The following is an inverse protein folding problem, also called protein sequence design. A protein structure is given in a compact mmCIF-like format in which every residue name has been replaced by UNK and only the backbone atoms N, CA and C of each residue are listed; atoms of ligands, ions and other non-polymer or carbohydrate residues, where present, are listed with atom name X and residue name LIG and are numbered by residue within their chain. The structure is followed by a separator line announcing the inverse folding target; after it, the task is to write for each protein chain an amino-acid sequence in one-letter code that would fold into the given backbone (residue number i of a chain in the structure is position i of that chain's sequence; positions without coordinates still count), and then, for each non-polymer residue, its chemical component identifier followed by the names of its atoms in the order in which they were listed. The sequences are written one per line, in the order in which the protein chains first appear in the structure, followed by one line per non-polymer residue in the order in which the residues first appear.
data_IF_330438726971
#
_entry.id   IF_330438726971
#
_cell.length_a   1.000
_cell.length_b   1.000
_cell.length_c   1.000
_cell.angle_alpha   90.00
_cell.angle_beta   90.00
_cell.angle_gamma   90.00
#
_symmetry.space_group_name_H-M   'P 1'
#
loop_
_entity.id
_entity.type
_entity.pdbx_description
1 polymer ?
#
# COMPACT_ATOMS: atom_id res chain seq x y z
N UNK A 1 17.81 -16.76 -10.96
CA UNK A 1 16.90 -17.86 -10.42
C UNK A 1 16.10 -18.37 -11.78
N UNK A 2 15.50 -18.99 -11.48
CA UNK A 2 14.29 -19.92 -12.34
C UNK A 2 12.81 -18.45 -11.91
N UNK A 3 11.99 -18.82 -12.91
CA UNK A 3 11.34 -17.37 -12.74
C UNK A 3 9.59 -18.25 -12.63
N UNK A 4 9.63 -19.50 -13.25
CA UNK A 4 8.21 -20.28 -12.74
C UNK A 4 8.21 -20.62 -11.96
N UNK A 5 9.42 -21.17 -11.27
CA UNK A 5 9.86 -21.97 -10.08
C UNK A 5 8.98 -21.00 -8.96
N UNK A 6 10.16 -19.48 -8.55
CA UNK A 6 9.53 -18.24 -8.16
C UNK A 6 8.54 -17.84 -7.94
N UNK A 7 7.38 -17.97 -9.19
CA UNK A 7 6.44 -17.78 -8.65
C UNK A 7 5.61 -18.78 -8.62
N UNK A 8 5.47 -20.19 -8.38
CA UNK A 8 4.74 -20.96 -7.91
C UNK A 8 5.28 -21.29 -6.45
N UNK A 9 6.36 -21.00 -6.08
CA UNK A 9 6.59 -20.90 -4.78
C UNK A 9 5.76 -19.51 -3.94
N UNK A 10 5.84 -18.68 -4.50
CA UNK A 10 5.06 -16.97 -4.13
C UNK A 10 3.44 -17.88 -3.69
N UNK A 11 2.69 -18.28 -4.33
CA UNK A 11 1.84 -18.68 -5.01
C UNK A 11 1.00 -19.70 -3.47
N UNK A 12 2.13 -20.87 -3.57
CA UNK A 12 1.98 -21.36 -2.28
C UNK A 12 2.29 -20.99 -0.59
N UNK A 13 3.37 -19.58 -0.94
CA UNK A 13 3.56 -18.82 0.31
C UNK A 13 2.32 -18.22 0.49
N UNK A 14 1.46 -17.55 -0.46
CA UNK A 14 0.28 -17.13 -0.58
C UNK A 14 -0.94 -17.87 0.90
N UNK A 15 -1.12 -18.70 0.27
CA UNK A 15 -1.71 -19.91 1.07
C UNK A 15 -1.79 -20.11 2.63
N UNK A 16 -0.65 -19.68 2.98
CA UNK A 16 0.00 -19.59 4.56
C UNK A 16 -0.47 -18.00 5.14
N UNK A 17 0.59 -16.82 4.16
CA UNK A 17 0.61 -15.71 4.59
C UNK A 17 0.26 -15.07 3.58
N UNK A 18 -1.10 -14.34 3.71
CA UNK A 18 -1.82 -13.96 2.60
C UNK A 18 -1.52 -12.28 2.56
N UNK A 19 -0.95 -11.75 1.74
CA UNK A 19 -0.63 -10.17 1.18
C UNK A 19 -1.65 -9.62 0.69
N UNK A 20 -1.74 -8.12 0.59
CA UNK A 20 -2.54 -7.42 0.25
C UNK A 20 -2.11 -7.41 -0.83
N UNK A 21 -3.08 -7.12 -1.94
CA UNK A 21 -3.07 -6.13 -3.44
C UNK A 21 -1.95 -5.70 -3.70
N UNK A 22 -1.72 -4.64 -2.89
CA UNK A 22 -0.85 -3.94 -3.42
C UNK A 22 0.86 -4.60 -3.12
N UNK A 23 0.94 -5.07 -1.49
CA UNK A 23 2.14 -6.04 -1.82
C UNK A 23 2.69 -6.90 -2.84
N UNK A 24 1.26 -7.73 -3.56
CA UNK A 24 1.57 -8.68 -4.32
C UNK A 24 1.87 -8.01 -5.98
N UNK A 25 1.16 -6.88 -5.74
CA UNK A 25 1.16 -5.99 -7.09
C UNK A 25 3.36 -5.29 -7.10
N UNK A 26 3.37 -4.92 -5.94
CA UNK A 26 4.40 -4.68 -5.82
C UNK A 26 5.69 -5.46 -6.21
N UNK A 27 5.45 -6.80 -5.22
CA UNK A 27 6.57 -8.23 -5.67
C UNK A 27 6.63 -8.42 -7.00
N UNK A 28 5.25 -8.45 -7.89
CA UNK A 28 5.41 -8.91 -9.22
C UNK A 28 6.17 -8.08 -10.03
N UNK A 29 5.89 -6.83 -10.11
CA UNK A 29 6.99 -5.55 -10.55
C UNK A 29 8.66 -5.69 -10.43
N UNK A 30 8.65 -5.98 -9.07
CA UNK A 30 10.03 -6.02 -8.58
C UNK A 30 10.71 -7.49 -9.48
N UNK A 31 10.34 -8.60 -9.45
CA UNK A 31 10.23 -9.66 -9.53
C UNK A 31 9.97 -9.73 -11.62
N UNK A 32 9.41 -8.97 -12.11
CA UNK A 32 9.41 -8.52 -13.67
C UNK A 32 10.41 -7.90 -13.65
N UNK A 33 10.99 -7.14 -13.26
CA UNK A 33 12.02 -5.57 -13.93
C UNK A 33 13.60 -6.53 -13.51
N UNK A 34 13.54 -7.69 -12.18
CA UNK A 34 14.98 -8.66 -11.51
C UNK A 34 14.97 -9.41 -13.12
N UNK A 35 13.88 -10.04 -13.72
CA UNK A 35 13.96 -11.05 -14.69
C UNK A 35 14.27 -10.21 -15.89
N UNK A 36 13.91 -9.09 -16.10
CA UNK A 36 14.10 -8.20 -17.15
C UNK A 36 15.87 -8.20 -17.49
N UNK A 37 16.26 -7.94 -15.66
CA UNK A 37 17.77 -7.36 -15.78
C UNK A 37 18.58 -9.03 -15.76
N UNK A 38 18.39 -9.84 -15.92
CA UNK A 38 19.13 -11.23 -16.20
C UNK A 38 19.46 -11.75 -14.64
N UNK A 39 18.46 -11.19 -13.17
CA UNK A 39 18.59 -11.82 -11.75
C UNK A 39 20.01 -11.45 -11.15
N UNK A 40 20.16 -9.70 -11.46
CA UNK A 40 21.44 -9.94 -10.36
C UNK A 40 20.76 -9.43 -9.29
N UNK A 41 21.89 -9.86 -8.21
CA UNK A 41 22.06 -9.60 -6.59
C UNK A 41 21.31 -8.36 -6.06
N UNK A 42 21.18 -7.03 -6.53
CA UNK A 42 20.86 -5.85 -6.53
C UNK A 42 20.77 -5.13 -7.61
N UNK A 43 19.54 -4.24 -7.89
CA UNK A 43 19.27 -3.41 -8.63
C UNK A 43 18.40 -1.94 -8.05
N UNK A 44 18.41 -1.12 -9.00
CA UNK A 44 17.96 0.39 -8.79
C UNK A 44 16.55 0.37 -9.32
N UNK A 45 15.72 0.73 -8.92
CA UNK A 45 14.18 1.02 -9.12
C UNK A 45 14.12 2.29 -8.61
N UNK A 46 13.22 3.50 -9.47
CA UNK A 46 13.10 4.47 -9.23
C UNK A 46 11.37 4.47 -9.01
N UNK A 47 11.11 4.96 -7.51
CA UNK A 47 9.57 5.30 -7.53
C UNK A 47 8.58 5.26 -8.38
N UNK A 48 8.90 6.20 -9.81
CA UNK A 48 8.10 6.83 -10.09
C UNK A 48 7.80 5.49 -11.34
N UNK A 49 8.84 4.73 -11.53
CA UNK A 49 8.50 3.27 -12.21
C UNK A 49 8.08 2.61 -11.30
N UNK A 50 8.10 2.00 -10.07
CA UNK A 50 6.80 1.70 -9.52
C UNK A 50 5.42 1.73 -9.35
N UNK A 51 5.33 3.17 -9.52
CA UNK A 51 4.33 3.52 -9.19
C UNK A 51 3.11 3.80 -10.50
N UNK A 52 3.95 3.77 -11.79
CA UNK A 52 3.54 3.01 -13.20
C UNK A 52 3.12 1.70 -13.28
N UNK A 53 4.18 0.85 -12.52
CA UNK A 53 3.91 -0.83 -12.92
C UNK A 53 3.25 -1.43 -11.96
N UNK A 54 3.19 -0.77 -10.55
CA UNK A 54 1.85 -1.26 -9.68
C UNK A 54 0.72 -0.93 -9.47
N UNK A 55 0.67 0.55 -10.30
CA UNK A 55 -0.63 1.20 -9.86
C UNK A 55 -0.76 1.82 -8.46
N UNK A 56 0.16 2.16 -7.82
CA UNK A 56 0.67 2.19 -6.18
C UNK A 56 0.33 3.85 -6.25
N UNK A 57 0.26 4.20 -4.99
CA UNK A 57 0.82 5.24 -4.52
C UNK A 57 2.21 5.20 -4.07
N UNK A 58 2.62 6.35 -4.43
CA UNK A 58 4.32 6.25 -3.17
C UNK A 58 3.91 5.70 -1.65
N UNK A 59 2.66 6.54 -0.95
CA UNK A 59 3.03 5.61 0.28
C UNK A 59 2.73 4.38 0.29
N UNK A 60 1.78 4.11 -1.05
CA UNK A 60 1.22 2.65 -0.99
C UNK A 60 2.40 1.60 -1.48
N UNK A 61 3.31 2.31 -1.89
CA UNK A 61 5.01 1.66 -2.02
C UNK A 61 6.16 1.44 -1.30
N UNK A 62 5.77 2.48 0.04
CA UNK A 62 6.67 2.34 1.51
C UNK A 62 5.84 1.36 1.97
N UNK A 63 4.81 1.08 2.64
CA UNK A 63 3.81 0.31 3.41
C UNK A 63 4.20 -1.45 2.40
N UNK A 64 4.05 -1.25 1.47
CA UNK A 64 3.76 -2.88 0.56
C UNK A 64 5.23 -3.24 0.68
N UNK A 65 6.68 -2.47 0.45
CA UNK A 65 8.05 -2.39 0.58
C UNK A 65 8.41 -3.02 2.27
N UNK A 66 8.26 -2.10 3.23
CA UNK A 66 7.92 -2.79 4.22
C UNK A 66 7.92 -4.38 4.87
N UNK A 67 6.07 -4.49 4.31
CA UNK A 67 5.98 -5.64 4.36
C UNK A 67 6.35 -6.81 3.86
N UNK A 68 6.93 -6.62 2.52
CA UNK A 68 7.00 -7.68 1.93
C UNK A 68 8.75 -7.93 2.57
N UNK A 69 9.37 -6.89 2.91
CA UNK A 69 10.87 -7.13 3.61
C UNK A 69 10.41 -7.97 4.91
N UNK A 70 9.79 -7.55 5.60
CA UNK A 70 9.38 -8.46 7.28
C UNK A 70 9.05 -9.69 6.83
N UNK A 71 8.06 -9.95 5.47
CA UNK A 71 7.64 -11.34 5.34
C UNK A 71 9.23 -12.53 4.61
N UNK A 72 10.12 -11.45 4.09
CA UNK A 72 11.20 -12.17 3.23
C UNK A 72 11.14 -12.44 1.91
N UNK A 73 10.65 -11.49 1.38
CA UNK A 73 10.41 -11.72 0.10
C UNK A 73 11.31 -10.68 -0.83
N UNK A 74 11.88 -9.79 0.02
CA UNK A 74 12.35 -8.82 -1.01
C UNK A 74 12.94 -8.79 0.27
N UNK A 75 14.47 -7.54 -0.06
CA UNK A 75 15.26 -6.52 0.25
C UNK A 75 15.57 -5.09 -0.36
N UNK A 76 15.65 -4.00 0.65
CA UNK A 76 15.96 -2.79 -0.06
C UNK A 76 16.74 -2.44 0.64
N UNK A 77 17.64 -1.16 0.40
CA UNK A 77 17.79 -0.06 0.70
C UNK A 77 17.76 1.46 0.26
N UNK A 78 17.54 2.41 0.93
CA UNK A 78 16.72 3.66 0.41
C UNK A 78 18.18 4.55 0.33
N UNK A 79 18.33 4.93 -0.47
CA UNK A 79 19.72 5.76 -1.02
C UNK A 79 19.67 7.36 -0.95
N UNK A 80 18.56 8.07 0.15
CA UNK A 80 18.44 9.08 0.17
C UNK A 80 17.31 10.22 -1.20
N UNK A 81 19.09 10.55 -1.95
CA UNK A 81 18.43 11.25 -3.27
C UNK A 81 18.42 10.68 -4.29
N UNK A 82 18.90 9.17 -4.36
CA UNK A 82 19.07 8.03 -5.50
C UNK A 82 17.86 7.01 -5.50
N UNK A 83 18.03 6.68 -6.45
CA UNK A 83 16.66 5.13 -6.87
C UNK A 83 17.05 4.70 -5.20
N UNK A 84 16.12 3.85 -4.87
CA UNK A 84 16.07 2.68 -4.22
C UNK A 84 16.87 1.49 -4.47
N UNK A 85 17.75 0.91 -3.76
CA UNK A 85 18.44 -0.69 -4.33
C UNK A 85 17.48 -1.75 -3.97
N UNK A 86 17.20 -2.54 -4.84
CA UNK A 86 16.15 -3.63 -4.36
C UNK A 86 17.34 -5.30 -4.49
N UNK A 87 16.88 -6.06 -3.54
CA UNK A 87 17.26 -7.78 -3.89
C UNK A 87 16.26 -8.30 -4.05
N UNK A 88 15.50 -9.23 -4.81
CA UNK A 88 14.84 -9.98 -5.22
C UNK A 88 15.26 -11.41 -4.16
N UNK A 89 14.19 -11.66 -2.89
CA UNK A 89 14.98 -13.31 -2.59
C UNK A 89 14.42 -14.45 -3.20
N UNK A 90 15.53 -15.33 -3.68
CA UNK A 90 14.97 -16.71 -4.21
C UNK A 90 14.56 -17.76 -2.93
N UNK A 91 12.97 -17.68 -3.06
CA UNK A 91 12.10 -18.11 -2.00
C UNK A 91 12.52 -19.98 -2.51
N UNK A 92 12.75 -20.44 -3.65
CA UNK A 92 12.82 -21.69 -4.52
C UNK A 92 13.95 -22.55 -3.96
N UNK A 93 14.83 -21.70 -3.58
CA UNK A 93 15.73 -22.40 -2.86
C UNK A 93 15.55 -23.30 -1.36
N UNK A 94 14.93 -22.79 -1.18
CA UNK A 94 14.06 -23.82 0.42
C UNK A 94 13.69 -25.15 0.26
N UNK A 95 13.39 -25.35 -0.54
CA UNK A 95 12.92 -26.60 -1.18
C UNK A 95 13.89 -27.42 -1.56
N UNK A 96 14.80 -27.29 -2.08
CA UNK A 96 16.23 -27.94 -2.43
C UNK A 96 17.37 -28.38 -1.58
N UNK A 97 16.80 -28.63 0.04
CA UNK A 97 17.07 -28.78 1.09
C UNK A 97 16.48 -30.08 1.80
N UNK A 98 15.78 -30.35 1.45
CA UNK A 98 14.46 -30.77 2.06
C UNK A 98 13.88 -32.73 1.45
N UNK A 99 14.77 -32.63 -0.02
CA UNK A 99 15.19 -33.49 -0.42
C UNK A 99 16.39 -34.55 -0.54
N UNK A 100 17.31 -34.59 0.75
CA UNK A 100 18.18 -34.85 0.14
C UNK A 100 18.47 -35.43 2.22
N UNK A 101 17.48 -36.45 2.65
CA UNK A 101 18.08 -37.20 3.46
C UNK A 101 17.02 -38.63 3.63
N UNK A 102 17.49 -39.87 2.45
CA UNK A 102 16.98 -41.18 2.35
C UNK A 102 17.87 -41.44 4.07
N UNK A 103 17.76 -41.94 4.87
CA UNK A 103 18.51 -43.32 5.93
C UNK A 103 18.69 -44.25 4.79
N UNK A 104 20.07 -44.50 4.21
CA UNK A 104 20.66 -45.74 3.69
C UNK A 104 21.13 -46.64 5.16
N UNK A 105 20.36 -47.20 5.88
CA UNK A 105 20.93 -48.03 6.67
C UNK A 105 21.55 -49.42 5.79
N UNK A 106 22.50 -49.75 5.47
CA UNK A 106 22.86 -50.99 5.46
C UNK A 106 24.48 -51.63 5.76
N UNK A 107 24.51 -52.14 6.70
CA UNK A 107 25.97 -52.65 6.70
C UNK A 107 27.24 -53.26 6.00
N UNK A 108 28.21 -53.13 5.96
CA UNK A 108 29.29 -53.98 5.47
C UNK A 108 29.22 -55.47 5.73
N UNK A 109 29.85 -56.15 4.78
CA UNK A 109 29.61 -57.78 5.10
C UNK A 109 30.33 -58.56 3.36
N UNK A 110 31.52 -58.14 2.76
CA UNK A 110 32.14 -59.51 2.45
C UNK A 110 31.81 -59.94 1.14
N UNK A 111 32.85 -60.13 0.20
CA UNK A 111 33.09 -61.15 -0.79
C UNK A 111 33.17 -61.44 -2.53
N UNK A 112 33.61 -60.95 -3.46
CA UNK A 112 34.29 -62.28 -4.42
C UNK A 112 33.35 -62.01 -5.43
N UNK A 113 34.08 -61.40 -7.00
CA UNK A 113 34.29 -61.89 -8.21
C UNK A 113 34.38 -61.53 -9.41
N UNK A 114 35.52 -61.07 -10.09
CA UNK A 114 35.55 -61.43 -11.03
C UNK A 114 34.72 -60.35 -12.41
N UNK A 115 35.27 -59.76 -13.42
CA UNK A 115 35.40 -59.52 -15.08
C UNK A 115 34.60 -58.32 -15.47
N UNK A 116 35.13 -57.60 -16.03
CA UNK A 116 35.21 -56.95 -17.24
C UNK A 116 34.26 -57.14 -18.55
N UNK A 117 33.91 -56.00 -18.96
CA UNK A 117 33.74 -55.51 -20.19
C UNK A 117 32.78 -54.10 -20.39
N UNK A 118 33.15 -53.00 -20.65
CA UNK A 118 33.17 -52.66 -22.20
C UNK A 118 31.88 -52.11 -23.00
N UNK A 119 31.93 -51.17 -23.13
CA UNK A 119 32.11 -49.96 -24.70
C UNK A 119 30.91 -49.00 -24.29
N UNK A 120 31.28 -47.87 -24.32
CA UNK A 120 31.12 -46.49 -25.23
C UNK A 120 30.62 -47.08 -26.64
N UNK A 121 29.90 -46.11 -27.19
CA UNK A 121 30.49 -44.91 -28.20
C UNK A 121 29.45 -43.91 -28.42
N UNK A 122 30.16 -42.76 -28.11
CA UNK A 122 29.31 -41.16 -28.15
C UNK A 122 28.60 -41.10 -29.83
N UNK A 123 27.79 -40.46 -29.97
CA UNK A 123 27.92 -39.58 -31.24
C UNK A 123 26.93 -38.23 -30.93
N UNK A 124 27.87 -36.96 -31.67
CA UNK A 124 27.26 -35.50 -31.51
C UNK A 124 26.68 -35.76 -33.03
N UNK A 125 25.64 -34.77 -33.17
CA UNK A 125 26.28 -33.34 -34.46
C UNK A 125 25.08 -32.72 -33.95
N UNK A 126 25.09 -31.06 -34.76
CA UNK A 126 24.72 -30.19 -34.75
C UNK A 126 23.76 -29.87 -36.08
N UNK A 127 23.37 -28.83 -36.29
CA UNK A 127 22.60 -28.08 -36.64
C UNK A 127 21.54 -27.81 -37.19
N UNK A 128 20.66 -27.34 -36.79
CA UNK A 128 19.56 -26.13 -37.64
C UNK A 128 18.58 -26.42 -38.21
N UNK A 129 17.49 -25.64 -37.97
CA UNK A 129 16.32 -25.12 -38.97
C UNK A 129 15.23 -25.33 -38.86
N UNK A 130 14.25 -24.69 -39.10
CA UNK A 130 12.76 -24.61 -39.45
C UNK A 130 11.77 -24.62 -38.72
N UNK A 131 11.06 -23.59 -38.45
CA UNK A 131 9.65 -23.29 -37.89
C UNK A 131 8.98 -23.12 -39.22
N UNK A 132 7.75 -23.92 -39.20
CA UNK A 132 6.32 -23.69 -39.74
C UNK A 132 5.28 -24.28 -39.63
N UNK A 133 4.21 -24.06 -39.32
CA UNK A 133 3.43 -24.16 -38.34
C UNK A 133 2.20 -25.19 -38.73
N UNK A 134 1.17 -25.67 -37.53
CA UNK A 134 0.02 -25.96 -37.98
C UNK A 134 -0.49 -26.70 -36.92
N UNK A 135 -1.50 -26.17 -35.80
CA UNK A 135 -2.94 -26.46 -35.69
C UNK A 135 -3.70 -27.42 -35.13
N UNK A 136 -4.03 -27.66 -34.35
CA UNK A 136 -5.76 -28.17 -34.01
C UNK A 136 -6.29 -27.82 -32.42
N UNK A 137 -7.19 -26.94 -32.14
CA UNK A 137 -8.22 -26.71 -31.87
C UNK A 137 -8.87 -27.28 -30.29
N UNK A 138 -9.34 -26.90 -29.48
CA UNK A 138 -11.15 -26.24 -28.93
C UNK A 138 -11.10 -25.73 -28.39
N UNK A 139 -12.26 -24.21 -28.61
CA UNK A 139 -13.56 -23.61 -28.07
C UNK A 139 -13.31 -23.21 -26.50
N UNK A 140 -13.61 -22.09 -25.81
CA UNK A 140 -14.60 -21.81 -26.26
C UNK A 140 -15.08 -20.15 -26.29
N UNK A 141 -16.00 -19.79 -26.58
CA UNK A 141 -16.55 -18.27 -27.27
C UNK A 141 -16.41 -17.42 -26.56
N UNK A 142 -16.08 -15.90 -27.26
CA UNK A 142 -16.75 -14.66 -26.50
C UNK A 142 -17.45 -14.24 -27.96
N UNK A 143 -18.81 -13.77 -28.20
CA UNK A 143 -18.95 -12.88 -29.36
C UNK A 143 -19.46 -11.63 -28.84
N UNK A 144 -19.20 -11.09 -29.89
CA UNK A 144 -19.51 -9.20 -29.77
C UNK A 144 -19.10 -9.64 -31.43
N UNK A 145 -19.93 -8.92 -32.61
CA UNK A 145 -20.24 -7.97 -33.35
C UNK A 145 -21.23 -7.19 -33.96
N UNK A 146 -20.93 -6.86 -34.70
CA UNK A 146 -21.39 -4.96 -35.22
C UNK A 146 -22.03 -5.34 -36.65
N UNK A 147 -23.40 -4.24 -36.43
CA UNK A 147 -23.79 -3.46 -37.52
C UNK A 147 -24.29 -3.90 -38.53
N UNK A 148 -25.94 -3.73 -39.55
CA UNK A 148 -25.82 -1.99 -40.17
C UNK A 148 -27.75 -2.15 -40.56
N UNK A 149 -27.96 -0.79 -40.29
CA UNK A 149 -29.01 -0.53 -41.30
C UNK A 149 -30.21 -0.83 -41.57
N UNK A 150 -31.47 -0.16 -41.43
CA UNK A 150 -32.00 0.50 -42.22
C UNK A 150 -33.26 1.37 -41.42
N UNK A 151 -33.95 2.32 -42.34
CA UNK A 151 -35.09 3.18 -41.97
C UNK A 151 -36.17 2.82 -41.84
N UNK A 152 -37.26 3.32 -40.79
CA UNK A 152 -38.17 3.38 -41.10
C UNK A 152 -39.29 4.27 -40.25
N UNK A 153 -39.42 6.21 -39.94
CA UNK A 153 -40.59 6.21 -39.53
C UNK A 153 -41.34 6.49 -38.42
N UNK A 154 -41.01 7.32 -37.61
CA UNK A 154 -41.80 8.60 -36.95
C UNK A 154 -43.34 8.12 -37.18
N UNK A 155 -44.27 7.84 -35.96
CA UNK A 155 -45.59 7.95 -35.58
C UNK A 155 -45.53 8.48 -34.10
N UNK A 156 -45.66 10.28 -34.17
CA UNK A 156 -46.84 10.46 -32.92
C UNK A 156 -48.08 9.66 -33.18
N UNK A 157 -49.10 9.65 -31.85
CA UNK A 157 -50.29 9.69 -32.13
C UNK A 157 -50.80 8.86 -30.46
N UNK A 158 -50.95 10.03 -29.46
CA UNK A 158 -52.06 10.45 -28.56
C UNK A 158 -52.57 9.40 -27.60
N UNK A 159 -52.82 9.99 -26.40
CA UNK A 159 -53.71 9.41 -25.34
C UNK A 159 -54.89 8.66 -25.10
N UNK A 160 -55.97 8.24 -24.27
CA UNK A 160 -55.17 8.64 -22.90
C UNK A 160 -55.58 7.77 -22.08
N UNK A 161 -55.29 8.05 -20.74
CA UNK A 161 -56.25 7.23 -19.22
C UNK A 161 -56.13 8.31 -17.98
N UNK A 162 -57.63 8.70 -17.97
CA UNK A 162 -57.91 9.54 -17.06
C UNK A 162 -57.67 9.68 -15.32
N UNK A 163 -57.46 10.23 -15.12
CA UNK A 163 -57.54 10.82 -13.25
C UNK A 163 -57.74 9.27 -12.35
N UNK A 164 -57.03 9.73 -11.41
CA UNK A 164 -57.14 9.59 -10.03
C UNK A 164 -56.43 11.26 -9.65
N UNK A 165 -57.07 11.71 -9.36
CA UNK A 165 -57.02 13.52 -8.46
C UNK A 165 -56.17 13.35 -7.72
N UNK A 166 -54.86 13.58 -7.11
CA UNK A 166 -54.85 14.23 -5.67
C UNK A 166 -53.83 15.59 -5.83
N UNK A 167 -54.29 16.26 -5.05
CA UNK A 167 -54.31 18.14 -5.04
C UNK A 167 -52.81 18.63 -5.30
N UNK A 168 -52.34 19.45 -6.25
CA UNK A 168 -51.24 19.92 -6.29
C UNK A 168 -51.13 20.99 -5.39
N UNK A 169 -49.68 21.07 -4.87
CA UNK A 169 -48.89 21.48 -4.54
C UNK A 169 -47.84 21.72 -5.57
N UNK A 170 -47.17 23.21 -5.82
CA UNK A 170 -46.15 23.12 -6.68
C UNK A 170 -44.76 22.65 -6.43
N UNK A 171 -44.07 22.03 -6.40
CA UNK A 171 -42.50 22.66 -6.78
C UNK A 171 -41.74 22.13 -8.35
N UNK A 172 -41.41 23.24 -8.94
CA UNK A 172 -41.18 23.42 -10.28
C UNK A 172 -39.68 24.33 -10.42
N UNK A 173 -39.06 24.75 -8.79
CA UNK A 173 -37.76 25.75 -8.85
C UNK A 173 -36.84 24.84 -8.50
N UNK A 174 -36.93 23.73 -7.83
CA UNK A 174 -35.69 22.70 -6.68
C UNK A 174 -35.20 21.81 -8.07
N UNK A 175 -35.96 21.29 -9.17
CA UNK A 175 -35.00 20.43 -10.39
C UNK A 175 -33.99 21.25 -10.72
N UNK A 176 -33.98 22.64 -11.37
CA UNK A 176 -33.13 23.08 -11.95
C UNK A 176 -31.47 23.51 -11.02
N UNK A 177 -31.79 23.49 -9.95
CA UNK A 177 -30.08 24.09 -9.40
C UNK A 177 -29.66 23.10 -8.69
N UNK A 178 -30.14 22.04 -8.78
CA UNK A 178 -29.30 20.41 -8.40
C UNK A 178 -29.22 20.04 -9.70
N UNK A 179 -29.68 20.44 -10.90
CA UNK A 179 -28.32 19.70 -11.97
C UNK A 179 -27.20 20.65 -11.85
N UNK A 180 -27.25 22.22 -11.67
CA UNK A 180 -26.00 22.58 -11.52
C UNK A 180 -25.08 22.11 -10.62
N UNK A 181 -25.73 22.02 -9.05
CA UNK A 181 -24.78 20.95 -8.60
C UNK A 181 -24.04 19.75 -9.37
N UNK A 182 -24.91 18.83 -9.68
CA UNK A 182 -24.42 17.79 -10.53
C UNK A 182 -23.73 18.19 -11.83
N UNK A 183 -23.75 18.90 -12.32
CA UNK A 183 -22.57 19.43 -13.69
C UNK A 183 -21.56 20.24 -12.89
N UNK A 184 -21.63 20.61 -11.91
CA UNK A 184 -20.39 21.23 -11.47
C UNK A 184 -19.76 20.26 -11.08
N UNK A 185 -20.10 19.25 -9.94
CA UNK A 185 -19.25 17.88 -9.56
C UNK A 185 -18.55 17.31 -10.71
N UNK A 186 -19.64 16.92 -12.01
CA UNK A 186 -18.97 16.08 -13.11
C UNK A 186 -17.77 17.00 -13.86
N UNK A 187 -17.80 18.28 -13.67
CA UNK A 187 -16.89 19.32 -14.74
C UNK A 187 -15.85 19.46 -14.22
N UNK A 188 -16.04 19.40 -13.04
CA UNK A 188 -14.94 19.73 -11.74
C UNK A 188 -13.56 19.02 -11.63
N UNK A 189 -13.54 17.45 -11.68
CA UNK A 189 -12.68 16.60 -11.85
C UNK A 189 -13.19 15.63 -10.82
N UNK A 190 -14.42 15.88 -9.78
CA UNK A 190 -14.90 14.96 -8.50
C UNK A 190 -15.40 12.91 -9.59
N UNK A 191 -15.16 13.19 -10.65
CA UNK A 191 -15.60 11.87 -11.23
C UNK A 191 -16.89 11.63 -11.37
N UNK A 192 -17.82 10.51 -12.06
CA UNK A 192 -18.96 10.15 -11.89
C UNK A 192 -19.96 10.40 -10.28
N UNK A 193 -20.79 11.48 -10.38
CA UNK A 193 -21.50 11.15 -9.55
C UNK A 193 -22.56 10.15 -9.05
N UNK A 194 -22.07 9.44 -8.10
CA UNK A 194 -22.64 8.40 -7.47
C UNK A 194 -24.41 8.46 -6.78
N UNK A 195 -25.15 8.01 -6.97
CA UNK A 195 -26.45 8.59 -6.97
C UNK A 195 -26.97 8.08 -5.54
N UNK A 196 -26.13 7.37 -4.53
CA UNK A 196 -25.89 7.83 -2.96
C UNK A 196 -25.37 9.46 -2.29
N UNK A 197 -24.03 9.84 -3.34
CA UNK A 197 -23.71 11.35 -2.96
C UNK A 197 -24.29 11.97 -3.65
N UNK A 198 -25.56 12.41 -4.68
CA UNK A 198 -26.44 12.53 -5.53
C UNK A 198 -27.05 13.02 -4.29
N UNK A 199 -28.00 12.07 -3.81
CA UNK A 199 -29.19 12.39 -2.21
C UNK A 199 -28.31 12.81 -1.22
N UNK A 200 -27.60 12.78 -0.91
CA UNK A 200 -26.56 13.31 0.25
C UNK A 200 -26.82 14.56 -0.45
N UNK A 201 -26.24 15.58 -1.17
CA UNK A 201 -26.04 16.30 -1.48
C UNK A 201 -27.27 17.33 -1.76
N UNK A 202 -28.73 16.43 -2.19
CA UNK A 202 -29.80 16.80 -2.41
C UNK A 202 -30.05 16.88 -0.55
N UNK A 203 -30.28 16.14 -0.03
CA UNK A 203 -30.21 16.17 2.07
C UNK A 203 -29.77 17.50 2.72
N UNK A 204 -28.16 17.84 1.71
CA UNK A 204 -27.58 18.92 2.26
C UNK A 204 -28.15 20.43 1.95
N UNK A 205 -28.74 20.49 0.83
CA UNK A 205 -29.78 21.20 0.02
C UNK A 205 -31.01 21.77 1.02
N UNK A 206 -31.96 20.68 1.46
CA UNK A 206 -32.73 20.49 2.15
C UNK A 206 -32.62 21.10 3.87
N UNK A 207 -31.46 20.48 4.06
CA UNK A 207 -30.98 21.20 5.48
C UNK A 207 -30.68 22.49 5.70
N UNK A 208 -29.81 23.26 4.69
CA UNK A 208 -29.56 24.30 4.63
C UNK A 208 -30.79 25.19 4.38
N UNK A 209 -31.71 24.90 3.72
CA UNK A 209 -33.00 25.10 3.42
C UNK A 209 -33.75 25.47 5.06
N UNK A 210 -34.13 24.47 5.43
CA UNK A 210 -34.73 24.20 7.05
C UNK A 210 -33.92 25.17 7.94
N UNK A 211 -32.42 25.04 8.07
CA UNK A 211 -31.63 26.18 8.46
C UNK A 211 -32.06 27.54 8.40
N UNK A 212 -32.86 28.22 7.56
CA UNK A 212 -32.73 28.78 6.76
C UNK A 212 -32.70 30.39 6.09
N UNK A 213 -31.45 29.23 5.25
CA UNK A 213 -30.70 29.98 4.26
C UNK A 213 -31.64 30.68 3.19
N UNK A 214 -31.42 31.55 2.88
CA UNK A 214 -32.01 32.41 1.24
C UNK A 214 -31.37 31.23 0.39
N UNK A 215 -30.55 30.45 -0.16
CA UNK A 215 -29.76 30.28 -1.25
C UNK A 215 -29.06 29.27 -0.84
N UNK A 216 -29.69 27.86 -0.68
CA UNK A 216 -28.73 26.72 0.14
C UNK A 216 -28.11 26.37 -0.79
N UNK A 217 -28.53 25.84 -2.09
CA UNK A 217 -28.01 25.54 -3.38
C UNK A 217 -26.27 26.35 -3.59
N UNK A 218 -26.34 27.42 -3.52
CA UNK A 218 -24.99 28.42 -3.75
C UNK A 218 -24.43 28.06 -2.66
N UNK A 219 -24.64 27.72 -1.45
CA UNK A 219 -23.51 27.21 -0.59
C UNK A 219 -22.82 25.92 -0.75
N UNK A 220 -23.75 25.13 -0.87
CA UNK A 220 -23.08 23.35 -1.42
C UNK A 220 -22.25 23.59 -2.72
N UNK A 221 -22.21 24.44 -3.62
CA UNK A 221 -21.61 25.05 -5.13
C UNK A 221 -20.17 25.27 -4.59
N UNK A 222 -20.41 26.69 -3.56
CA UNK A 222 -19.25 27.02 -2.75
C UNK A 222 -18.68 26.06 -1.78
N UNK A 223 -19.06 25.54 -0.95
CA UNK A 223 -18.42 24.24 -0.88
C UNK A 223 -17.70 23.40 -1.34
N UNK A 224 -18.35 23.26 -2.30
CA UNK A 224 -17.57 22.08 -3.80
C UNK A 224 -16.21 23.22 -4.37
N UNK A 225 -16.52 24.83 -4.79
CA UNK A 225 -15.52 25.52 -5.03
C UNK A 225 -14.58 25.52 -4.39
N UNK A 226 -14.49 25.26 -2.90
CA UNK A 226 -13.52 25.59 -2.07
C UNK A 226 -12.58 24.05 -1.87
N UNK A 227 -13.69 22.95 -2.05
CA UNK A 227 -12.88 21.74 -2.01
C UNK A 227 -11.88 21.35 -3.57
N UNK A 228 -12.35 21.87 -4.59
CA UNK A 228 -11.18 22.17 -5.82
C UNK A 228 -10.22 23.34 -5.34
N UNK A 229 -10.22 24.02 -4.78
CA UNK A 229 -9.21 25.15 -4.43
C UNK A 229 -8.76 24.80 -3.61
N UNK A 230 -8.52 23.69 -2.81
CA UNK A 230 -7.95 22.97 -1.65
C UNK A 230 -7.54 21.84 -2.43
N UNK A 231 -7.94 21.33 -3.51
CA UNK A 231 -7.25 20.76 -4.46
C UNK A 231 -7.31 19.09 -4.13
N UNK A 232 -8.44 18.92 -2.49
CA UNK A 232 -9.51 17.67 -1.99
C UNK A 232 -10.78 17.51 -3.07
N UNK A 233 -10.88 16.63 -4.07
CA UNK A 233 -11.93 16.85 -4.50
C UNK A 233 -12.45 15.33 -4.10
N UNK A 234 -13.20 15.44 -3.06
CA UNK A 234 -13.76 14.28 -2.63
C UNK A 234 -15.27 14.53 -1.22
N UNK A 235 -16.24 13.78 -1.88
CA UNK A 235 -17.45 13.89 -0.89
C UNK A 235 -16.91 14.47 0.54
N UNK A 236 -16.34 13.38 0.91
CA UNK A 236 -16.12 13.34 2.60
C UNK A 236 -15.37 14.71 2.78
N UNK A 237 -14.65 15.43 1.53
CA UNK A 237 -14.11 16.43 2.77
C UNK A 237 -14.96 17.46 2.53
N UNK A 238 -15.73 17.78 1.19
CA UNK A 238 -17.23 18.52 1.06
C UNK A 238 -18.31 18.72 2.21
N UNK A 239 -18.37 17.28 2.63
CA UNK A 239 -19.39 16.94 3.85
C UNK A 239 -18.31 17.86 5.14
N UNK A 240 -17.54 17.62 5.09
CA UNK A 240 -16.62 18.18 6.32
C UNK A 240 -16.78 19.95 6.64
N UNK A 241 -16.60 20.16 5.48
CA UNK A 241 -17.05 21.42 5.25
C UNK A 241 -18.46 22.30 5.20
N UNK A 242 -19.43 21.13 4.92
CA UNK A 242 -20.94 21.73 4.75
C UNK A 242 -21.48 21.61 6.63
N UNK A 243 -20.45 20.47 7.48
CA UNK A 243 -20.93 20.39 8.80
C UNK A 243 -20.42 21.47 9.30
N UNK A 244 -19.48 21.59 9.07
CA UNK A 244 -18.55 23.08 9.72
C UNK A 244 -19.48 24.71 9.88
N UNK A 245 -19.85 24.65 8.15
CA UNK A 245 -20.64 26.16 8.12
C UNK A 245 -22.09 25.61 9.27
N UNK A 246 -22.75 24.37 9.12
CA UNK A 246 -23.63 24.26 9.78
C UNK A 246 -23.55 24.56 11.42
N UNK A 247 -22.61 24.14 11.61
CA UNK A 247 -22.46 24.03 13.13
C UNK A 247 -21.80 25.89 13.72
N UNK A 248 -21.35 25.93 13.03
CA UNK A 248 -21.18 27.71 12.82
C UNK A 248 -22.59 28.77 12.76
N UNK A 249 -23.57 28.15 12.17
CA UNK A 249 -24.55 28.91 11.36
C UNK A 249 -24.35 29.60 10.18
N UNK A 250 -23.18 29.65 9.21
CA UNK A 250 -22.92 30.60 8.24
C UNK A 250 -23.82 29.96 7.10
N UNK A 251 -24.98 30.68 7.36
CA UNK A 251 -26.30 30.38 6.44
C UNK A 251 -26.68 31.37 5.75
N UNK A 252 -25.32 32.35 4.66
CA UNK A 252 -25.26 32.91 3.75
C UNK A 252 -23.37 33.18 3.29
N UNK A 253 -23.90 33.07 1.70
CA UNK A 253 -22.76 33.05 1.42
C UNK A 253 -21.51 33.81 1.26
N UNK A 254 -22.12 35.31 1.75
CA UNK A 254 -21.20 36.52 2.16
C UNK A 254 -20.21 35.86 3.20
N UNK A 255 -21.16 35.21 4.68
CA UNK A 255 -20.59 35.05 6.16
C UNK A 255 -19.57 33.74 5.69
N UNK A 256 -19.96 32.69 4.96
CA UNK A 256 -18.95 31.47 4.71
C UNK A 256 -17.71 32.26 4.01
N UNK A 257 -17.46 33.11 2.93
CA UNK A 257 -16.44 33.67 2.19
C UNK A 257 -15.58 34.82 3.49
N UNK A 258 -16.52 35.23 4.36
CA UNK A 258 -15.59 35.89 5.53
C UNK A 258 -15.18 35.06 6.67
N UNK A 259 -15.78 33.91 6.78
CA UNK A 259 -14.71 32.70 7.80
C UNK A 259 -13.76 31.76 7.22
N UNK A 260 -14.05 31.83 5.93
CA UNK A 260 -12.73 31.04 5.15
C UNK A 260 -11.48 32.24 4.70
N UNK A 261 -11.83 33.59 4.08
CA UNK A 261 -11.06 34.23 4.36
C UNK A 261 -10.01 34.51 6.42
N UNK A 262 -11.18 34.60 7.57
CA UNK A 262 -10.64 34.85 8.56
C UNK A 262 -9.33 33.25 8.67
N UNK A 263 -10.06 32.37 8.15
CA UNK A 263 -9.11 30.97 8.38
C UNK A 263 -7.54 30.96 7.10
N UNK A 264 -7.85 31.87 6.39
CA UNK A 264 -6.80 32.13 5.19
C UNK A 264 -5.58 32.60 6.38
N UNK A 265 -6.02 33.76 6.82
CA UNK A 265 -5.45 35.24 7.55
C UNK A 265 -4.63 34.18 8.78
N UNK A 266 -5.82 33.31 9.61
CA UNK A 266 -4.90 33.20 10.98
C UNK A 266 -4.49 31.17 10.69
N UNK A 267 -4.01 30.81 9.60
CA UNK A 267 -3.10 29.72 9.86
C UNK A 267 -1.50 30.12 10.12
N UNK A 268 -2.02 29.62 11.15
CA UNK A 268 -0.40 29.21 11.99
C UNK A 268 0.80 28.62 11.10
N UNK A 269 2.27 29.28 10.72
CA UNK A 269 2.93 28.84 9.89
C UNK A 269 3.12 27.37 10.91
N UNK A 270 2.90 26.48 9.99
CA UNK A 270 3.92 25.16 10.75
C UNK A 270 5.12 24.96 10.44
N UNK A 271 6.14 25.37 11.58
CA UNK A 271 7.15 25.28 11.71
C UNK A 271 7.33 23.49 11.70
N UNK A 272 7.75 23.52 10.71
CA UNK A 272 8.65 21.68 10.60
C UNK A 272 9.88 21.44 11.44
N UNK A 273 9.41 21.49 12.44
CA UNK A 273 10.65 21.19 13.59
C UNK A 273 10.43 19.97 14.60
N UNK A 274 10.70 18.84 14.04
CA UNK A 274 10.68 17.53 15.22
C UNK A 274 11.42 18.44 16.38
N UNK A 275 10.89 17.95 17.50
CA UNK A 275 11.31 18.41 18.61
C UNK A 275 12.33 17.78 18.81
N UNK A 276 13.73 18.37 18.73
CA UNK A 276 14.53 18.00 18.61
C UNK A 276 14.83 17.78 20.73
N UNK A 277 15.43 16.50 21.00
CA UNK A 277 15.09 16.22 22.44
C UNK A 277 16.45 16.90 22.91
N UNK A 278 16.73 17.83 23.16
CA UNK A 278 18.18 18.31 24.02
C UNK A 278 18.13 17.48 24.97
N UNK A 279 19.19 16.53 25.02
CA UNK A 279 19.98 15.48 26.04
C UNK A 279 21.25 16.48 27.30
N UNK A 280 20.47 16.96 28.44
CA UNK A 280 21.77 16.94 29.17
C UNK A 280 22.68 16.61 29.42
N UNK A 281 24.19 16.81 29.09
CA UNK A 281 25.09 16.21 29.64
C UNK A 281 24.99 15.32 30.86
N UNK A 282 25.10 14.23 31.41
CA UNK A 282 24.91 14.18 32.78
C UNK A 282 26.80 15.07 33.42
N UNK A 283 25.99 15.00 35.16
CA UNK A 283 27.11 15.73 36.21
C UNK A 283 28.15 15.63 35.73
N UNK A 284 28.75 14.23 35.80
CA UNK A 284 29.77 13.63 36.17
C UNK A 284 30.75 13.45 34.30
N UNK A 285 30.08 13.83 33.50
CA UNK A 285 30.11 14.45 32.03
C UNK A 285 31.06 15.45 31.37
N UNK A 286 30.47 16.52 32.65
CA UNK A 286 30.45 17.93 32.49
C UNK A 286 32.48 18.21 32.61
N UNK A 287 33.20 19.15 31.72
CA UNK A 287 34.53 19.70 32.11
C UNK A 287 34.81 19.99 33.49
N UNK A 288 35.38 19.11 34.40
CA UNK A 288 35.83 19.51 35.81
C UNK A 288 35.56 18.94 36.59
N UNK A 289 34.55 17.46 36.52
CA UNK A 289 34.01 16.80 37.29
C UNK A 289 35.20 16.30 37.84
N UNK A 290 35.40 16.24 39.37
CA UNK A 290 36.33 15.54 40.37
C UNK A 290 35.02 14.87 41.01
N UNK A 291 35.17 12.85 41.26
CA UNK A 291 34.55 12.42 41.52
C UNK A 291 34.80 12.06 42.81
N UNK A 292 34.36 11.89 43.93
CA UNK A 292 34.49 11.91 45.23
C UNK A 292 34.73 11.11 45.86
N UNK A 293 36.05 10.57 45.62
CA UNK A 293 36.54 9.02 45.65
C UNK A 293 36.79 9.24 47.39
N UNK A 294 35.42 8.42 48.02
CA UNK A 294 35.47 7.93 49.37
C UNK A 294 36.85 6.92 49.94
N UNK A 295 37.59 7.28 50.89
CA UNK A 295 38.73 7.00 51.04
C UNK A 295 38.65 5.33 51.31
N UNK A 296 38.61 4.34 50.91
CA UNK A 296 38.38 3.05 51.68
C UNK A 296 39.29 2.67 52.78
N UNK A 297 38.00 2.16 53.61
CA UNK A 297 39.07 2.29 54.84
C UNK A 297 39.69 0.75 55.04
N UNK A 298 40.64 0.87 55.81
CA UNK A 298 41.13 -0.68 56.37
C UNK A 298 40.57 -1.66 56.36
N UNK A 299 39.67 -1.21 57.06
CA UNK A 299 38.29 -2.77 57.58
C UNK A 299 37.68 -2.88 56.14
N UNK A 300 37.23 -1.77 55.20
CA UNK A 300 36.29 -1.86 54.13
C UNK A 300 37.24 -3.15 53.04
N UNK A 301 38.73 -2.97 53.29
CA UNK A 301 39.68 -3.80 52.27
C UNK A 301 39.82 -5.36 52.54
N UNK A 302 40.29 -5.48 54.12
CA UNK A 302 39.75 -6.23 55.16
C UNK A 302 38.74 -7.57 54.91
N UNK A 303 37.22 -6.91 55.15
CA UNK A 303 36.07 -7.05 54.32
C UNK A 303 36.18 -8.00 52.60
N UNK A 304 36.53 -6.80 52.04
CA UNK A 304 36.83 -7.42 50.43
C UNK A 304 37.45 -8.53 50.54
N UNK A 305 38.57 -8.28 51.33
CA UNK A 305 39.70 -10.05 51.03
C UNK A 305 38.70 -10.81 51.66
N UNK A 306 38.38 -10.68 52.20
CA UNK A 306 37.26 -11.82 53.10
C UNK A 306 36.52 -12.58 52.69
N UNK A 307 35.50 -12.05 51.78
CA UNK A 307 34.70 -12.01 50.46
C UNK A 307 35.34 -12.82 49.50
N UNK A 308 36.35 -12.66 49.16
CA UNK A 308 37.24 -13.35 47.81
C UNK A 308 37.66 -14.42 48.13
N UNK A 309 37.96 -14.30 49.22
CA UNK A 309 38.66 -15.85 50.21
C UNK A 309 37.24 -16.58 50.46
N UNK A 310 35.81 -16.42 51.16
CA UNK A 310 34.95 -16.93 51.23
C UNK A 310 34.27 -17.51 49.47
N UNK A 311 34.49 -16.73 48.36
CA UNK A 311 34.23 -17.19 47.04
C UNK A 311 35.42 -18.13 46.27
N UNK A 312 36.23 -17.89 46.64
CA UNK A 312 37.70 -19.23 46.34
C UNK A 312 37.22 -20.22 46.77
N UNK A 313 36.42 -20.20 48.75
CA UNK A 313 36.31 -21.58 48.92
C UNK A 313 35.14 -22.28 48.74
N UNK A 314 34.28 -21.51 48.15
CA UNK A 314 32.99 -22.40 47.50
C UNK A 314 33.07 -22.59 45.97
N UNK A 315 34.09 -22.08 45.58
CA UNK A 315 34.67 -22.52 43.94
C UNK A 315 34.91 -24.11 44.20
N UNK A 316 35.89 -23.96 45.47
CA UNK A 316 36.64 -25.68 45.36
C UNK A 316 35.65 -26.57 46.12
N UNK A 317 34.55 -26.42 46.33
CA UNK A 317 33.81 -27.26 47.24
C UNK A 317 32.33 -27.42 45.67
N UNK A 318 32.82 -27.06 44.66
CA UNK A 318 31.84 -27.01 42.92
C UNK A 318 32.91 -28.10 42.47
N UNK A 319 33.55 -28.27 42.64
CA UNK A 319 35.35 -28.93 41.83
C UNK A 319 35.28 -30.33 42.25
N UNK A 320 34.95 -30.67 43.56
CA UNK A 320 35.47 -31.98 44.43
C UNK A 320 33.86 -32.89 44.50
N UNK A 321 32.77 -32.69 43.69
CA UNK A 321 31.70 -33.42 43.67
C UNK A 321 31.38 -34.04 42.20
#
# INVERSE_FOLDING_TARGET
MDLFKLIREFYIQQSVNPLSTGQIALWHGLVYQCNQLGWPSEFNMPNRTLETLTGLSRQGIVKARNALKQSGLIDFQTNGVKATTYSVIDISRKLSTSDSRQPSSQADGSVSNSRQHSRQPSRQHSLQGSLQPSRQHSSTYTKQDETKLDKTKRQQTTAPVKAAERPAEEPSSSSSSILDICNFWEGNGFGQLSPFTRESLVDWVDDMRKAGSPEPEKLVLNALRTAVESNVRNYKYVNGILKNWESKRLLTVAAVDANDSERKTNQPQRRYGKPVRTEELPVWAQDGYKPKHKKVSEEDRAKLAEQMEQLKALGKKEDSK
#
